data_IF_242485585978
#
_entry.id   IF_242485585978
#
_cell.length_a   1.000
_cell.length_b   1.000
_cell.length_c   1.000
_cell.angle_alpha   90.00
_cell.angle_beta   90.00
_cell.angle_gamma   90.00
#
_symmetry.space_group_name_H-M   'P 1'
#
loop_
_entity.id
_entity.type
_entity.pdbx_description
1 polymer ?
#
# COMPACT_ATOMS: atom_id res chain seq x y z
N UNK A 1 -26.46 -22.20 9.35
CA UNK A 1 -26.35 -21.71 8.33
C UNK A 1 -25.71 -19.99 8.59
N UNK A 2 -24.02 -20.24 8.02
CA UNK A 2 -23.13 -18.84 7.71
C UNK A 2 -24.18 -17.73 6.96
N UNK A 3 -24.66 -16.75 7.55
CA UNK A 3 -24.76 -15.72 6.79
C UNK A 3 -23.59 -15.84 5.09
N UNK A 4 -24.08 -15.37 4.08
CA UNK A 4 -23.04 -14.84 3.19
C UNK A 4 -22.99 -13.94 3.72
N UNK A 5 -20.83 -13.49 3.70
CA UNK A 5 -20.38 -12.48 4.21
C UNK A 5 -20.73 -11.77 2.21
N UNK A 6 -21.52 -10.45 2.28
CA UNK A 6 -20.87 -9.58 1.11
C UNK A 6 -19.65 -8.92 1.25
N UNK A 7 -18.70 -9.41 0.25
CA UNK A 7 -17.72 -8.48 -0.26
C UNK A 7 -18.07 -7.23 -1.20
N UNK A 8 -16.70 -6.43 -1.25
CA UNK A 8 -16.25 -5.64 -2.68
C UNK A 8 -16.42 -6.56 -3.41
N UNK A 9 -17.22 -5.93 -4.77
CA UNK A 9 -16.95 -6.49 -5.98
C UNK A 9 -15.35 -6.60 -7.37
N UNK A 10 -14.56 -7.12 -6.32
CA UNK A 10 -12.83 -6.99 -6.99
C UNK A 10 -12.74 -7.90 -7.84
N UNK A 11 -12.78 -7.79 -8.81
CA UNK A 11 -12.33 -8.78 -10.13
C UNK A 11 -11.22 -9.81 -9.51
N UNK A 12 -11.53 -11.21 -9.74
CA UNK A 12 -10.93 -12.40 -9.14
C UNK A 12 -10.90 -12.29 -7.50
N UNK A 13 -11.81 -11.88 -7.02
CA UNK A 13 -11.40 -12.43 -5.73
C UNK A 13 -12.06 -13.38 -4.95
N UNK A 14 -13.77 -13.45 -5.22
CA UNK A 14 -14.46 -14.32 -5.55
C UNK A 14 -13.72 -15.56 -5.42
N UNK A 15 -13.94 -16.65 -4.30
CA UNK A 15 -13.17 -18.09 -4.47
C UNK A 15 -11.38 -18.02 -4.71
N UNK A 16 -11.32 -17.23 -4.21
CA UNK A 16 -9.22 -17.07 -3.93
C UNK A 16 -9.43 -16.55 -2.53
N UNK A 17 -9.34 -17.51 -1.33
CA UNK A 17 -8.78 -17.57 -0.32
C UNK A 17 -8.01 -16.24 0.30
N UNK A 18 -6.58 -15.90 -0.44
CA UNK A 18 -5.78 -15.29 0.04
C UNK A 18 -6.53 -13.92 -0.71
N UNK A 19 -7.01 -13.61 -1.74
CA UNK A 19 -7.37 -12.17 -1.86
C UNK A 19 -8.56 -12.01 -1.19
N UNK A 20 -9.64 -12.82 -0.77
CA UNK A 20 -10.72 -12.43 0.30
C UNK A 20 -9.78 -12.15 1.76
N UNK A 21 -9.02 -13.50 2.20
CA UNK A 21 -8.67 -13.26 3.09
C UNK A 21 -8.17 -11.55 3.55
N UNK A 22 -6.86 -11.06 2.43
CA UNK A 22 -6.48 -9.67 2.65
C UNK A 22 -7.61 -8.51 2.39
N UNK A 23 -8.68 -8.50 2.12
CA UNK A 23 -10.06 -8.22 1.66
C UNK A 23 -10.31 -7.98 3.43
N UNK A 24 -11.05 -8.73 3.69
CA UNK A 24 -11.30 -8.88 5.27
C UNK A 24 -10.48 -8.71 6.23
N UNK A 25 -9.21 -8.84 6.20
CA UNK A 25 -8.51 -8.57 7.18
C UNK A 25 -7.28 -7.17 7.39
N UNK A 26 -6.78 -7.23 5.67
CA UNK A 26 -5.82 -5.91 5.89
C UNK A 26 -6.36 -4.78 5.40
N UNK A 27 -7.02 -4.53 4.04
CA UNK A 27 -7.48 -3.92 3.35
C UNK A 27 -8.63 -3.35 3.88
N UNK A 28 -8.42 -1.64 3.81
CA UNK A 28 -8.93 -0.27 4.57
C UNK A 28 -8.87 -0.47 6.05
N UNK A 29 -7.89 -1.19 6.85
CA UNK A 29 -8.14 -1.16 8.13
C UNK A 29 -7.01 -0.21 8.33
N UNK A 30 -7.12 0.67 8.92
CA UNK A 30 -6.36 2.05 9.48
C UNK A 30 -4.61 1.26 9.43
N UNK A 31 -3.44 1.73 9.07
CA UNK A 31 -2.15 1.60 9.53
C UNK A 31 -1.89 3.30 9.93
N UNK A 32 -1.53 3.23 10.82
CA UNK A 32 -0.48 3.98 12.06
C UNK A 32 1.07 3.54 12.02
N UNK A 33 1.20 2.30 11.55
CA UNK A 33 2.73 2.04 12.16
C UNK A 33 3.74 2.52 10.47
N UNK A 34 4.58 3.19 11.06
CA UNK A 34 5.57 3.71 9.78
C UNK A 34 6.59 3.23 9.19
N UNK A 35 6.82 2.06 9.23
CA UNK A 35 7.16 0.68 8.92
C UNK A 35 6.37 0.14 7.72
N UNK A 36 5.76 -0.14 8.32
CA UNK A 36 4.60 -1.34 8.20
C UNK A 36 3.61 -0.42 6.31
N UNK A 37 3.70 1.49 7.09
CA UNK A 37 3.28 2.24 5.43
C UNK A 37 3.92 2.20 4.92
N UNK A 38 5.49 2.35 5.26
CA UNK A 38 6.73 2.51 4.43
C UNK A 38 6.85 1.13 3.11
N UNK A 39 6.46 -0.22 3.57
CA UNK A 39 6.24 -1.59 3.02
C UNK A 39 5.35 -1.97 2.26
N UNK A 40 3.97 -0.84 2.70
CA UNK A 40 2.65 -1.06 1.92
C UNK A 40 3.29 0.10 0.43
N UNK A 41 3.52 1.04 0.64
CA UNK A 41 3.88 1.70 -0.47
C UNK A 41 4.66 1.33 -1.57
N UNK A 42 5.96 0.50 -0.84
CA UNK A 42 7.26 0.19 -1.70
C UNK A 42 6.09 -0.95 -2.55
N UNK A 43 5.63 -2.01 -1.91
CA UNK A 43 4.61 -2.79 -2.63
C UNK A 43 4.10 -2.20 -3.58
N UNK A 44 2.97 -1.54 -3.50
CA UNK A 44 1.87 -0.33 -4.44
C UNK A 44 2.58 0.19 -5.20
N UNK A 45 4.09 0.84 -5.41
CA UNK A 45 4.66 0.49 -6.02
C UNK A 45 5.06 -0.23 -7.17
N UNK A 46 5.43 -1.24 -6.68
CA UNK A 46 5.68 -2.70 -7.40
C UNK A 46 4.37 -2.88 -8.35
N UNK A 47 3.19 -2.74 -8.03
CA UNK A 47 2.32 -3.09 -8.74
C UNK A 47 1.80 -2.10 -9.76
N UNK A 48 2.53 -1.28 -10.14
CA UNK A 48 2.57 -0.59 -11.23
C UNK A 48 2.53 -1.33 -12.67
N UNK A 49 1.22 -1.58 -13.35
CA UNK A 49 1.40 -1.96 -14.51
C UNK A 49 0.82 -3.64 -14.30
N UNK A 50 0.75 -3.85 -13.23
CA UNK A 50 0.65 -5.12 -12.84
C UNK A 50 -1.03 -5.12 -11.75
N UNK A 51 -1.80 -6.28 -12.10
CA UNK A 51 -3.06 -6.96 -10.98
C UNK A 51 -2.69 -7.12 -9.59
N UNK A 52 -3.13 -6.23 -8.35
CA UNK A 52 -2.53 -6.42 -7.02
C UNK A 52 -2.58 -7.73 -6.96
N UNK A 53 -3.36 -8.94 -6.97
CA UNK A 53 -3.26 -10.11 -6.42
C UNK A 53 -1.60 -11.10 -7.00
N UNK A 54 -1.59 -10.67 -8.03
CA UNK A 54 -0.16 -10.86 -8.62
C UNK A 54 1.39 -10.40 -7.38
N UNK A 55 1.28 -8.88 -6.73
CA UNK A 55 1.88 -8.61 -5.46
C UNK A 55 1.18 -9.18 -4.10
N UNK A 56 0.19 -9.32 -4.07
CA UNK A 56 -0.26 -10.35 -2.90
C UNK A 56 0.40 -11.46 -2.51
N UNK A 57 0.17 -12.46 -3.76
CA UNK A 57 1.10 -13.26 -3.78
C UNK A 57 2.49 -13.94 -3.69
N UNK A 58 3.01 -12.59 -4.14
CA UNK A 58 4.73 -12.46 -3.98
C UNK A 58 5.10 -11.85 -2.37
N UNK A 59 4.20 -11.52 -1.76
CA UNK A 59 4.26 -9.89 -0.73
C UNK A 59 5.59 -11.07 0.69
N UNK A 60 5.67 -12.44 0.22
CA UNK A 60 6.25 -12.77 1.74
C UNK A 60 7.77 -13.46 0.57
N UNK A 61 7.75 -13.58 -0.20
CA UNK A 61 8.74 -13.69 -1.12
C UNK A 61 9.47 -11.66 -1.11
N UNK A 62 9.10 -11.05 -1.64
CA UNK A 62 9.50 -9.59 -1.06
C UNK A 62 9.98 -9.14 0.22
N UNK A 63 9.04 -10.12 1.31
CA UNK A 63 9.89 -9.71 2.44
C UNK A 63 11.19 -9.97 2.75
N UNK A 64 10.87 -11.65 2.09
CA UNK A 64 12.60 -12.21 2.30
C UNK A 64 13.40 -11.51 1.50
N UNK A 65 13.59 -11.10 0.36
CA UNK A 65 14.23 -10.57 -0.98
C UNK A 65 14.30 -9.30 -0.57
N UNK A 66 14.06 -8.37 0.45
CA UNK A 66 14.04 -7.06 1.36
C UNK A 66 14.50 -7.33 2.37
N UNK A 67 14.53 -8.08 2.66
CA UNK A 67 15.67 -8.44 4.27
C UNK A 67 14.81 -7.90 5.27
N UNK A 68 12.97 -8.35 5.24
CA UNK A 68 11.95 -8.03 5.95
C UNK A 68 11.38 -6.52 5.67
N UNK A 69 11.70 -6.31 5.18
CA UNK A 69 11.52 -4.87 4.62
C UNK A 69 12.31 -4.06 6.12
N UNK A 70 13.44 -4.15 6.64
CA UNK A 70 14.32 -3.22 7.11
C UNK A 70 14.49 -1.77 6.51
N UNK A 71 14.53 -1.22 6.90
CA UNK A 71 14.91 0.76 6.33
C UNK A 71 16.53 0.38 6.45
N UNK A 72 17.01 0.09 7.38
CA UNK A 72 18.83 0.38 7.91
C UNK A 72 19.44 -0.95 6.83
N UNK A 73 18.77 -1.70 6.57
CA UNK A 73 19.38 -3.08 5.41
C UNK A 73 19.23 -2.46 4.40
N UNK A 74 18.01 -2.43 3.74
CA UNK A 74 17.44 -1.82 2.29
C UNK A 74 18.15 -0.54 1.86
N UNK A 75 18.48 0.22 2.82
CA UNK A 75 19.06 1.48 2.49
C UNK A 75 20.67 1.07 2.02
N UNK A 76 21.12 0.10 2.62
CA UNK A 76 22.93 -0.37 2.22
C UNK A 76 22.88 -0.96 1.22
N UNK A 77 21.83 -1.69 0.08
CA UNK A 77 21.54 -2.70 -0.41
C UNK A 77 22.72 -1.97 -1.97
N UNK A 78 23.41 -2.45 -2.48
CA UNK A 78 24.25 -2.24 -3.32
C UNK A 78 24.14 -3.18 -4.71
N UNK A 79 25.06 -3.32 -5.89
CA UNK A 79 25.29 -3.71 -7.06
C UNK A 79 24.93 -5.17 -6.82
N UNK A 80 25.38 -5.97 -6.12
CA UNK A 80 25.30 -7.47 -5.35
C UNK A 80 24.17 -7.62 -5.30
N UNK A 81 23.29 -6.72 -4.09
CA UNK A 81 22.24 -7.28 -3.78
C UNK A 81 21.11 -6.65 -5.02
N UNK A 82 21.23 -5.87 -5.90
CA UNK A 82 20.56 -5.61 -7.18
C UNK A 82 20.60 -6.64 -8.12
N UNK A 83 21.64 -7.66 -8.18
CA UNK A 83 22.40 -8.17 -8.80
C UNK A 83 21.07 -9.44 -8.56
N UNK A 84 21.10 -10.35 -6.97
CA UNK A 84 20.65 -10.76 -6.36
C UNK A 84 19.03 -10.97 -6.89
N UNK A 85 18.57 -9.49 -6.23
CA UNK A 85 17.20 -8.69 -6.51
C UNK A 85 16.43 -9.50 -8.14
N UNK A 86 17.57 -8.99 -8.70
CA UNK A 86 17.04 -9.44 -10.48
C UNK A 86 16.90 -10.48 -10.94
N UNK A 87 17.82 -11.60 -10.32
CA UNK A 87 17.77 -13.04 -10.28
C UNK A 87 16.74 -13.74 -9.67
N UNK A 88 15.85 -13.28 -8.75
CA UNK A 88 14.66 -13.86 -7.98
C UNK A 88 13.66 -13.52 -8.64
N UNK A 89 13.12 -14.72 -8.87
CA UNK A 89 11.96 -14.98 -9.75
C UNK A 89 10.73 -15.12 -8.65
N UNK A 90 10.56 -14.87 -7.72
CA UNK A 90 9.82 -14.81 -6.38
C UNK A 90 9.36 -13.51 -6.14
N UNK A 91 9.73 -12.15 -7.02
CA UNK A 91 9.75 -10.73 -7.02
C UNK A 91 9.61 -10.24 -8.37
N UNK A 92 9.16 -9.23 -8.39
CA UNK A 92 8.74 -8.60 -9.77
C UNK A 92 10.43 -8.08 -10.27
N UNK A 93 11.22 -8.80 -11.23
CA UNK A 93 12.12 -8.04 -11.73
C UNK A 93 12.25 -7.06 -12.38
N UNK A 94 12.43 -5.67 -11.79
CA UNK A 94 12.54 -4.48 -12.77
C UNK A 94 13.45 -3.74 -12.02
N UNK A 95 14.39 -3.62 -12.11
CA UNK A 95 15.72 -2.41 -12.08
C UNK A 95 15.06 -1.47 -11.60
N UNK A 96 14.21 -0.37 -12.40
CA UNK A 96 13.89 0.51 -12.00
C UNK A 96 13.28 0.78 -10.72
N UNK A 97 12.02 -0.45 -10.40
CA UNK A 97 11.14 -0.32 -9.16
C UNK A 97 12.26 -0.94 -7.90
N UNK A 98 13.10 -2.00 -8.44
CA UNK A 98 14.23 -2.27 -7.36
C UNK A 98 15.29 -1.17 -6.98
N UNK A 99 15.51 -0.32 -7.54
CA UNK A 99 15.93 1.21 -7.31
C UNK A 99 15.63 2.06 -6.62
N UNK A 100 14.34 2.14 -6.74
CA UNK A 100 13.34 3.17 -6.29
C UNK A 100 13.16 2.23 -4.77
N UNK A 101 12.81 1.25 -4.74
CA UNK A 101 12.76 0.69 -3.05
C UNK A 101 13.89 0.86 -1.96
N UNK A 102 14.97 0.61 -2.76
CA UNK A 102 16.21 1.05 -2.05
C UNK A 102 16.50 2.27 -1.72
N UNK A 103 15.92 3.30 -2.51
CA UNK A 103 16.00 4.95 -2.62
C UNK A 103 15.32 5.24 -1.55
N UNK A 104 14.07 4.79 -1.46
CA UNK A 104 12.98 4.61 -0.66
C UNK A 104 13.26 4.32 0.69
N UNK A 105 13.78 3.14 1.02
CA UNK A 105 14.34 3.25 2.42
C UNK A 105 15.33 4.21 2.57
N UNK A 106 16.32 5.23 1.93
CA UNK A 106 17.09 6.13 2.08
C UNK A 106 16.68 7.29 2.52
N UNK A 107 15.40 7.53 1.91
CA UNK A 107 14.33 8.72 1.87
C UNK A 107 13.76 8.70 3.15
N UNK A 108 13.30 7.64 3.98
CA UNK A 108 12.65 7.13 4.97
C UNK A 108 13.42 7.59 6.53
N UNK A 109 14.87 7.17 6.32
CA UNK A 109 15.67 7.33 6.80
C UNK A 109 16.17 8.88 6.81
N UNK A 110 16.41 9.11 6.34
CA UNK A 110 16.13 10.91 6.04
C UNK A 110 15.56 11.62 7.07
N UNK A 111 14.43 10.90 6.75
CA UNK A 111 12.91 11.64 6.96
C UNK A 111 13.18 11.55 8.38
N UNK A 112 13.01 10.45 9.24
CA UNK A 112 13.39 10.14 10.55
C UNK A 112 14.60 11.03 11.47
N UNK A 113 15.60 11.17 10.63
CA UNK A 113 16.61 11.99 10.92
C UNK A 113 16.74 13.33 11.31
N UNK A 114 15.72 13.88 10.26
CA UNK A 114 14.97 15.41 9.77
C UNK A 114 13.94 15.39 10.93
N UNK A 115 13.45 14.17 11.92
CA UNK A 115 12.66 14.46 12.81
C UNK A 115 11.02 14.49 12.20
N UNK A 116 11.21 13.75 11.07
CA UNK A 116 9.54 13.66 10.15
C UNK A 116 9.06 11.90 10.39
N UNK A 117 8.43 11.60 10.83
CA UNK A 117 7.68 10.81 11.18
C UNK A 117 6.80 10.16 9.96
N UNK A 118 7.24 8.98 9.00
CA UNK A 118 6.58 8.78 7.66
C UNK A 118 4.85 8.74 8.49
N UNK A 119 4.34 8.15 8.91
CA UNK A 119 2.44 8.08 9.32
C UNK A 119 2.54 9.26 9.82
N UNK A 120 3.28 10.43 10.66
CA UNK A 120 2.86 11.37 10.71
C UNK A 120 2.52 12.62 9.27
N UNK A 121 3.42 12.44 8.63
CA UNK A 121 3.35 12.84 7.09
C UNK A 121 2.03 12.49 6.55
N UNK A 122 2.08 11.15 6.41
CA UNK A 122 0.71 10.91 5.29
C UNK A 122 -0.35 11.08 6.13
N UNK A 123 -0.64 10.76 7.14
CA UNK A 123 -2.03 10.87 7.91
C UNK A 123 -2.28 12.06 8.28
N UNK A 124 -1.64 13.19 8.28
CA UNK A 124 -1.79 15.00 8.15
C UNK A 124 -2.47 14.87 7.51
N UNK A 125 -2.41 14.45 6.11
CA UNK A 125 -3.53 15.05 5.01
C UNK A 125 -5.09 14.56 5.19
N UNK A 126 -5.02 13.85 6.14
CA UNK A 126 -6.72 13.53 6.67
C UNK A 126 -7.07 13.58 7.96
N UNK A 127 -6.00 14.79 8.70
CA UNK A 127 -6.11 15.34 10.15
C UNK A 127 -6.44 13.93 11.01
N UNK A 128 -5.05 13.15 10.72
CA UNK A 128 -5.00 11.99 11.43
C UNK A 128 -6.07 10.80 11.32
N UNK A 129 -7.19 10.80 10.90
CA UNK A 129 -8.30 10.28 10.38
C UNK A 129 -8.93 9.44 9.20
N UNK A 130 -9.34 8.34 9.30
CA UNK A 130 -9.60 7.70 7.68
C UNK A 130 -10.92 8.53 7.20
N UNK A 131 -11.33 9.07 5.59
CA UNK A 131 -12.22 9.39 5.00
C UNK A 131 -12.82 8.50 4.96
N UNK A 132 -14.39 8.39 5.31
CA UNK A 132 -15.32 7.71 5.33
C UNK A 132 -16.39 7.76 3.92
N UNK A 133 -15.84 7.34 2.71
CA UNK A 133 -16.43 7.46 1.98
C UNK A 133 -17.71 6.49 1.75
N UNK A 134 -18.78 6.38 1.42
CA UNK A 134 -20.57 6.05 0.77
C UNK A 134 -20.44 5.23 -0.25
N UNK A 135 -19.53 4.47 -0.96
CA UNK A 135 -19.97 4.13 -2.49
C UNK A 135 -20.68 2.81 -2.29
N UNK A 136 -21.74 2.79 -2.91
CA UNK A 136 -23.07 1.95 -3.21
C UNK A 136 -22.14 0.68 -4.35
N UNK A 137 -21.56 1.41 -5.43
CA UNK A 137 -21.07 -0.20 -6.05
C UNK A 137 -19.98 0.96 -6.84
N UNK A 138 -19.17 -0.44 -7.26
CA UNK A 138 -17.78 -0.02 -7.28
C UNK A 138 -17.21 0.94 -8.71
N UNK A 139 -18.28 1.42 -9.60
CA UNK A 139 -18.46 2.13 -10.77
C UNK A 139 -18.12 3.62 -9.87
N UNK A 140 -18.63 3.78 -8.72
CA UNK A 140 -18.62 5.15 -8.41
C UNK A 140 -17.30 5.75 -7.66
N UNK A 141 -16.27 4.31 -7.43
CA UNK A 141 -14.93 4.35 -6.66
C UNK A 141 -14.51 4.86 -7.89
N UNK A 142 -13.22 6.18 -7.72
CA UNK A 142 -12.50 7.08 -8.34
C UNK A 142 -10.89 6.00 -8.58
N UNK A 143 -10.61 6.11 -9.69
CA UNK A 143 -8.68 5.67 -9.84
C UNK A 143 -8.17 6.02 -9.30
N UNK A 144 -8.31 8.15 -8.87
CA UNK A 144 -7.70 8.85 -7.87
C UNK A 144 -8.65 10.04 -7.64
N UNK A 145 -7.81 10.68 -6.49
CA UNK A 145 -8.90 11.61 -5.84
C UNK A 145 -7.87 12.90 -6.22
N UNK A 146 -8.31 14.31 -6.14
CA UNK A 146 -7.91 15.68 -5.71
C UNK A 146 -6.93 15.05 -4.59
N UNK A 147 -6.89 14.96 -3.44
CA UNK A 147 -6.67 14.37 -2.23
C UNK A 147 -5.24 13.43 -2.58
N UNK A 148 -5.53 12.05 -3.39
CA UNK A 148 -4.11 11.67 -3.85
C UNK A 148 -3.21 12.08 -5.08
N UNK A 149 -3.96 13.33 -5.66
CA UNK A 149 -2.87 14.23 -6.24
C UNK A 149 -1.70 14.77 -5.58
N UNK A 150 -2.48 15.43 -4.76
CA UNK A 150 -1.70 16.05 -3.32
C UNK A 150 -0.63 15.35 -2.37
N UNK A 151 -1.42 14.00 -2.79
CA UNK A 151 -0.29 13.21 -1.36
C UNK A 151 1.25 12.63 -2.35
N UNK A 152 0.44 12.22 -3.55
CA UNK A 152 1.51 12.27 -5.09
C UNK A 152 2.29 13.05 -4.89
N UNK A 153 2.08 14.34 -5.20
CA UNK A 153 2.82 15.20 -5.16
C UNK A 153 3.90 15.74 -4.07
N UNK A 154 3.22 15.48 -2.48
CA UNK A 154 4.38 15.83 -1.49
C UNK A 154 5.04 14.36 -1.39
N UNK A 155 5.22 13.26 -1.54
CA UNK A 155 6.24 11.97 -1.87
C UNK A 155 6.71 12.38 -2.82
N UNK A 156 6.75 12.62 -3.92
CA UNK A 156 7.68 12.98 -4.79
C UNK A 156 8.45 14.03 -4.20
N UNK A 157 8.08 15.00 -3.63
CA UNK A 157 9.08 15.84 -3.39
C UNK A 157 10.13 15.94 -2.22
N UNK A 158 9.46 14.26 -1.54
CA UNK A 158 10.57 13.91 -0.38
C UNK A 158 11.52 12.96 -1.34
N UNK A 159 11.29 12.45 -2.46
CA UNK A 159 12.29 12.10 -3.38
C UNK A 159 11.68 10.36 -3.52
N UNK A 160 10.62 10.39 -2.95
CA UNK A 160 10.01 8.78 -3.70
C UNK A 160 9.47 8.60 -5.29
N UNK A 161 10.15 7.22 -5.88
CA UNK A 161 9.23 6.85 -7.11
C UNK A 161 8.01 5.89 -7.16
N UNK A 162 7.85 5.67 -8.02
CA UNK A 162 6.68 4.84 -8.46
C UNK A 162 5.32 5.49 -7.28
N UNK A 163 5.27 6.56 -7.23
CA UNK A 163 4.38 7.46 -6.56
C UNK A 163 3.27 8.08 -7.46
N UNK A 164 2.87 7.77 -8.06
CA UNK A 164 1.98 8.21 -9.33
C UNK A 164 0.28 8.49 -8.45
N UNK A 165 -0.50 9.43 -9.01
CA UNK A 165 -1.80 9.68 -7.87
C UNK A 165 -2.68 8.60 -8.25
N UNK A 166 -2.68 7.23 -8.95
CA UNK A 166 -3.50 6.33 -8.79
C UNK A 166 -2.83 4.87 -8.44
N UNK A 167 -1.57 5.03 -8.05
CA UNK A 167 -0.50 4.21 -6.81
C UNK A 167 -1.10 5.01 -5.36
N UNK A 168 -0.95 6.03 -5.41
CA UNK A 168 -1.45 6.81 -4.13
C UNK A 168 -2.71 6.25 -3.95
N UNK A 169 -3.68 6.68 -4.71
CA UNK A 169 -4.75 6.27 -4.03
C UNK A 169 -5.38 5.18 -3.58
N UNK A 170 -4.59 3.82 -4.28
CA UNK A 170 -4.80 2.03 -4.12
C UNK A 170 -4.37 2.39 -2.94
N UNK A 171 -2.88 3.11 -2.86
CA UNK A 171 -2.20 2.70 -1.46
C UNK A 171 -3.27 3.07 -0.45
N UNK A 172 -3.65 4.70 -0.57
CA UNK A 172 -4.25 4.97 0.56
C UNK A 172 -5.78 4.50 0.88
N UNK A 173 -6.24 3.61 0.43
CA UNK A 173 -7.28 2.45 0.37
C UNK A 173 -7.00 1.00 1.21
N UNK A 174 -5.73 0.93 0.53
CA UNK A 174 -5.31 -0.30 1.26
C UNK A 174 -4.68 -0.23 2.39
N UNK A 175 -3.99 1.40 3.07
CA UNK A 175 -4.05 1.27 4.64
C UNK A 175 -4.85 1.89 5.40
N UNK A 176 -6.20 2.22 4.80
CA UNK A 176 -7.33 2.97 5.80
C UNK A 176 -7.35 4.54 5.54
N UNK A 177 -6.74 4.59 5.14
CA UNK A 177 -6.54 6.56 4.88
C UNK A 177 -7.60 6.62 4.30
N UNK A 178 -8.84 6.24 3.22
CA UNK A 178 -9.87 6.28 3.15
C UNK A 178 -10.37 4.84 3.53
N UNK A 179 -11.90 4.78 3.70
CA UNK A 179 -12.46 3.58 3.51
C UNK A 179 -13.68 3.55 2.04
N UNK A 180 -12.81 2.71 1.19
CA UNK A 180 -13.74 2.48 0.11
C UNK A 180 -14.20 1.12 -0.20
N UNK A 181 -14.72 0.82 1.20
CA UNK A 181 -15.44 -0.65 0.79
C UNK A 181 -16.68 -0.06 0.76
N UNK A 182 -17.26 -1.07 -0.04
CA UNK A 182 -18.93 -0.81 -0.66
C UNK A 182 -19.78 -0.40 0.75
N UNK A 183 -21.02 0.32 0.82
CA UNK A 183 -21.70 0.12 1.90
C UNK A 183 -22.52 -0.97 2.35
N UNK A 184 -22.64 -1.91 0.83
CA UNK A 184 -23.19 -3.66 1.15
C UNK A 184 -21.86 -4.48 2.04
N UNK A 185 -20.62 -3.89 1.77
CA UNK A 185 -19.95 -4.97 2.43
C UNK A 185 -19.70 -5.05 3.66
N UNK A 186 -19.31 -5.95 4.11
CA UNK A 186 -20.08 -6.28 5.95
C UNK A 186 -18.09 -5.48 6.42
N UNK A 187 -17.16 -5.72 5.65
CA UNK A 187 -16.18 -4.28 6.38
C UNK A 187 -16.52 -3.05 6.82
N UNK A 188 -17.75 -2.59 5.89
CA UNK A 188 -18.06 -1.14 5.41
C UNK A 188 -18.02 -0.73 6.97
N UNK A 189 -19.01 -1.04 7.76
CA UNK A 189 -19.29 -0.74 8.88
C UNK A 189 -18.13 -0.76 10.01
N UNK A 190 -17.54 -2.16 10.12
CA UNK A 190 -16.25 -2.41 11.10
C UNK A 190 -15.66 -1.92 10.70
N UNK A 191 -14.95 -1.56 9.57
CA UNK A 191 -13.29 -0.54 9.10
C UNK A 191 -14.01 1.07 9.97
N UNK A 192 -15.31 1.56 9.53
CA UNK A 192 -15.88 2.54 10.41
C UNK A 192 -15.41 2.65 11.56
N UNK A 193 -15.57 1.98 12.52
CA UNK A 193 -15.92 1.59 13.85
C UNK A 193 -14.72 1.87 14.33
N UNK A 194 -13.02 1.45 13.82
CA UNK A 194 -11.99 1.49 13.81
C UNK A 194 -10.96 2.28 13.59
N UNK A 195 -11.98 3.56 13.26
CA UNK A 195 -11.42 4.73 13.11
C UNK A 195 -11.93 5.83 14.38
N UNK A 196 -12.70 5.16 15.58
CA UNK A 196 -13.37 5.77 16.63
C UNK A 196 -12.65 6.56 17.67
#
# INVERSE_FOLDING_TARGET
MSSELIRCGWRGMAGDPLYEAYHDTDWGVPEYDARALWEKLVLDGFQAGLSWITILRKREAFREAFAGFDPEIVARFGEADRARLMADAGIVRSNAKIDAAIASARIYLDMRERGQDLSSFLWAFTDGKPIQNQWSEFGQVPAQTPLAVEVSKALKAQGYKFVGPVIVYAFMQAVGMVNDHLTCCFRHDEVAAMSA
#
